data_IF_364401595027
#
_entry.id   IF_364401595027
#
_cell.length_a   1.000
_cell.length_b   1.000
_cell.length_c   1.000
_cell.angle_alpha   90.00
_cell.angle_beta   90.00
_cell.angle_gamma   90.00
#
_symmetry.space_group_name_H-M   'P 1'
#
loop_
_entity.id
_entity.type
_entity.pdbx_description
1 polymer ?
#
# COMPACT_ATOMS: atom_id res chain seq x y z
N UNK A 1 20.58 9.32 -14.37
CA UNK A 1 20.77 10.69 -13.30
C UNK A 1 21.87 10.33 -13.09
N UNK A 2 22.75 11.86 -13.53
CA UNK A 2 24.13 11.67 -12.89
C UNK A 2 24.55 12.98 -12.81
N UNK A 3 24.20 13.41 -11.24
CA UNK A 3 24.16 14.65 -10.99
C UNK A 3 25.25 14.29 -9.38
N UNK A 4 26.34 14.38 -9.38
CA UNK A 4 27.31 14.11 -7.88
C UNK A 4 26.39 14.43 -6.99
N UNK A 5 26.05 15.58 -6.81
CA UNK A 5 25.31 15.66 -6.00
C UNK A 5 23.50 14.83 -5.22
N UNK A 6 23.04 14.28 -6.40
CA UNK A 6 21.96 13.27 -6.29
C UNK A 6 22.82 11.90 -5.66
N UNK A 7 24.04 12.35 -5.80
CA UNK A 7 24.49 10.59 -5.54
C UNK A 7 24.70 10.32 -4.29
N UNK A 8 25.36 11.94 -3.91
CA UNK A 8 25.91 12.59 -2.37
C UNK A 8 24.49 12.41 -1.43
N UNK A 9 23.30 12.56 -1.79
CA UNK A 9 22.16 12.58 -0.90
C UNK A 9 21.72 10.92 -0.89
N UNK A 10 21.97 10.20 -1.90
CA UNK A 10 21.69 8.84 -1.48
C UNK A 10 22.96 8.03 -0.72
N UNK A 11 24.00 8.62 -1.02
CA UNK A 11 25.12 8.07 0.11
C UNK A 11 24.80 8.41 1.74
N UNK A 12 24.30 9.69 1.46
CA UNK A 12 24.65 10.63 2.78
C UNK A 12 23.04 9.82 3.73
N UNK A 13 22.26 9.14 2.41
CA UNK A 13 20.83 7.96 3.18
C UNK A 13 21.00 6.79 3.94
N UNK A 14 22.06 6.29 3.35
CA UNK A 14 23.08 4.75 3.32
C UNK A 14 23.42 5.10 4.67
N UNK A 15 24.51 6.33 5.03
CA UNK A 15 24.97 6.57 6.27
C UNK A 15 24.00 6.44 7.77
N UNK A 16 22.80 7.55 6.83
CA UNK A 16 22.17 7.58 8.42
C UNK A 16 21.30 6.47 8.41
N UNK A 17 20.73 5.57 7.71
CA UNK A 17 20.13 4.38 7.93
C UNK A 17 21.20 3.33 9.00
N UNK A 18 21.81 3.39 8.63
CA UNK A 18 23.32 2.48 9.54
C UNK A 18 23.33 3.12 10.92
N UNK A 19 23.88 4.32 10.94
CA UNK A 19 23.56 4.87 12.30
C UNK A 19 24.05 6.61 12.76
N UNK A 20 23.97 6.61 14.06
CA UNK A 20 24.37 8.59 13.85
C UNK A 20 25.20 8.94 14.16
N UNK A 21 26.37 8.24 14.02
CA UNK A 21 27.84 8.26 14.27
C UNK A 21 28.48 9.91 13.55
N UNK A 22 27.62 9.99 12.36
CA UNK A 22 27.59 11.16 11.41
C UNK A 22 26.64 12.52 11.65
N UNK A 23 25.60 12.09 12.27
CA UNK A 23 24.57 13.05 12.79
C UNK A 23 24.79 14.27 12.63
N UNK A 24 25.73 14.75 13.11
CA UNK A 24 25.90 15.92 13.44
C UNK A 24 26.24 17.13 12.41
N UNK A 25 27.58 16.14 11.56
CA UNK A 25 27.91 16.61 10.06
C UNK A 25 26.84 16.27 9.14
N UNK A 26 26.22 15.52 8.64
CA UNK A 26 25.26 15.05 7.70
C UNK A 26 24.67 15.77 8.03
N UNK A 27 23.46 15.93 9.02
CA UNK A 27 22.20 17.11 9.30
C UNK A 27 22.05 18.45 7.95
N UNK A 28 23.08 19.20 8.25
CA UNK A 28 23.26 20.46 7.79
C UNK A 28 23.45 20.24 5.90
N UNK A 29 24.02 19.00 5.22
CA UNK A 29 24.25 18.67 4.17
C UNK A 29 22.69 18.01 3.57
N UNK A 30 22.08 17.16 4.41
CA UNK A 30 20.78 17.08 4.01
C UNK A 30 19.72 17.93 4.28
N UNK A 31 19.75 19.30 4.85
CA UNK A 31 18.76 20.42 4.80
C UNK A 31 19.18 20.93 3.65
N UNK A 32 20.38 21.37 3.02
CA UNK A 32 21.04 21.98 1.86
C UNK A 32 20.53 20.93 0.92
N UNK A 33 20.46 19.48 0.65
CA UNK A 33 20.24 18.70 -0.58
C UNK A 33 18.90 19.10 -0.50
N UNK A 34 17.65 19.00 0.77
CA UNK A 34 16.49 18.65 0.63
C UNK A 34 16.03 20.08 -0.40
N UNK A 35 16.39 21.52 -0.28
CA UNK A 35 16.55 22.64 -0.55
C UNK A 35 17.58 22.94 -2.13
N UNK A 36 18.29 22.16 -2.74
CA UNK A 36 18.32 22.32 -4.27
C UNK A 36 17.70 22.70 -5.28
N UNK A 37 18.12 23.46 -6.30
CA UNK A 37 17.08 23.55 -7.01
C UNK A 37 17.11 22.86 -8.13
N UNK A 38 17.39 21.78 -8.18
CA UNK A 38 17.50 20.73 -9.13
C UNK A 38 16.28 19.45 -8.73
N UNK A 39 15.15 19.52 -9.14
CA UNK A 39 14.00 18.58 -8.56
C UNK A 39 14.91 17.57 -8.29
N UNK A 40 15.51 16.61 -8.92
CA UNK A 40 16.41 15.27 -9.55
C UNK A 40 17.23 15.19 -8.01
N UNK A 41 17.46 16.68 -7.66
CA UNK A 41 18.24 16.69 -6.12
C UNK A 41 17.48 16.01 -4.66
N UNK A 42 16.26 17.04 -5.29
CA UNK A 42 15.51 17.07 -4.19
C UNK A 42 15.27 15.83 -3.75
N UNK A 43 14.33 14.94 -4.38
CA UNK A 43 14.04 13.61 -4.66
C UNK A 43 14.67 12.93 -3.99
N UNK A 44 16.15 12.94 -4.66
CA UNK A 44 17.20 12.13 -3.82
C UNK A 44 17.52 12.26 -2.36
N UNK A 45 17.25 13.52 -1.99
CA UNK A 45 17.66 14.04 -0.76
C UNK A 45 16.30 13.41 -0.05
N UNK A 46 14.97 13.51 -0.08
CA UNK A 46 13.80 12.70 0.67
C UNK A 46 14.32 11.60 1.02
N UNK A 47 15.14 10.55 0.21
CA UNK A 47 15.65 9.46 1.31
C UNK A 47 16.35 9.39 2.37
N UNK A 48 17.54 10.75 2.32
CA UNK A 48 18.28 11.17 3.72
C UNK A 48 17.52 11.86 4.26
N UNK A 49 16.47 12.52 4.57
CA UNK A 49 15.29 13.22 5.26
C UNK A 49 14.60 11.90 6.20
N UNK A 50 14.26 11.36 5.05
CA UNK A 50 13.85 10.09 5.86
C UNK A 50 14.64 9.03 6.58
N UNK A 51 16.20 9.03 6.59
CA UNK A 51 17.29 8.09 7.24
C UNK A 51 17.15 9.29 8.52
N UNK A 52 17.29 10.52 8.37
CA UNK A 52 17.31 11.89 9.86
C UNK A 52 15.94 11.29 10.67
N UNK A 53 15.11 11.20 9.81
CA UNK A 53 13.72 10.90 11.02
C UNK A 53 13.75 9.94 11.95
N UNK A 54 14.20 8.61 11.83
CA UNK A 54 15.13 7.68 12.82
C UNK A 54 16.04 8.31 13.75
N UNK A 55 16.78 9.24 13.82
CA UNK A 55 17.79 9.80 14.61
C UNK A 55 17.48 11.29 15.20
N UNK A 56 16.64 12.45 14.29
CA UNK A 56 16.51 13.64 14.58
C UNK A 56 15.44 14.40 14.03
N UNK A 57 13.99 13.41 14.10
CA UNK A 57 12.57 13.78 13.82
C UNK A 57 12.06 15.08 13.25
N UNK A 58 12.57 15.88 14.82
CA UNK A 58 12.33 17.51 14.85
C UNK A 58 12.50 18.37 13.46
N UNK A 59 14.28 18.31 13.07
CA UNK A 59 14.80 18.69 12.28
C UNK A 59 14.68 18.16 10.66
N UNK A 60 13.87 16.61 10.65
CA UNK A 60 13.73 15.64 9.60
C UNK A 60 12.17 16.04 8.92
N UNK A 61 11.19 16.75 10.13
CA UNK A 61 9.72 17.08 9.43
C UNK A 61 9.91 18.43 9.15
N UNK A 62 11.00 19.21 9.39
CA UNK A 62 11.08 20.85 9.10
C UNK A 62 11.87 20.93 7.88
N UNK A 63 13.00 19.89 7.71
CA UNK A 63 13.33 19.76 6.21
C UNK A 63 12.63 19.80 5.39
N UNK A 64 11.47 18.34 5.90
CA UNK A 64 10.31 17.78 4.66
C UNK A 64 9.12 18.97 4.60
N UNK A 65 9.23 19.83 5.17
CA UNK A 65 8.32 21.18 4.95
C UNK A 65 8.42 22.03 4.42
N UNK A 66 10.01 22.24 4.28
CA UNK A 66 10.75 23.17 3.42
C UNK A 66 10.64 22.46 2.01
N UNK A 67 10.64 20.86 1.89
CA UNK A 67 11.19 20.43 0.62
C UNK A 67 9.98 20.51 -0.36
N UNK A 68 8.93 19.99 0.85
CA UNK A 68 7.06 19.66 0.34
C UNK A 68 6.53 21.45 -0.59
N UNK A 69 7.14 22.65 0.52
CA UNK A 69 7.22 23.85 0.15
C UNK A 69 7.25 24.73 -1.22
N UNK A 70 8.57 23.78 -2.26
CA UNK A 70 8.95 24.24 -3.45
C UNK A 70 7.88 24.38 -3.83
N UNK A 71 7.90 25.33 -5.14
CA UNK A 71 6.66 25.44 -6.30
C UNK A 71 6.68 24.39 -7.14
N UNK A 72 7.46 23.49 -7.48
CA UNK A 72 7.17 22.27 -8.29
C UNK A 72 6.73 20.88 -8.06
N UNK A 73 5.43 21.20 -8.26
CA UNK A 73 4.62 19.66 -7.99
C UNK A 73 5.27 18.67 -8.19
N UNK A 74 6.12 18.07 -9.29
CA UNK A 74 6.60 17.03 -9.77
C UNK A 74 7.48 16.14 -8.76
N UNK A 75 7.22 16.79 -7.14
CA UNK A 75 8.34 16.41 -6.12
C UNK A 75 7.60 15.66 -5.71
N UNK A 76 6.07 15.54 -5.64
CA UNK A 76 5.41 14.36 -5.51
C UNK A 76 5.18 13.23 -6.37
N UNK A 77 5.80 13.43 -7.87
CA UNK A 77 5.48 12.02 -8.34
C UNK A 77 6.89 11.54 -8.13
N UNK A 78 7.78 11.61 -7.27
CA UNK A 78 8.73 10.67 -7.04
C UNK A 78 8.00 9.57 -5.53
N UNK A 79 8.66 7.98 -5.69
CA UNK A 79 8.39 7.56 -4.91
C UNK A 79 9.05 7.68 -3.84
N UNK A 80 10.07 8.05 -3.61
CA UNK A 80 10.67 8.82 -2.58
C UNK A 80 10.27 9.73 -1.32
N UNK A 81 9.71 10.65 -2.40
CA UNK A 81 8.81 11.98 -1.81
C UNK A 81 7.15 11.17 -0.89
N UNK A 82 7.15 10.12 -2.26
CA UNK A 82 5.55 9.76 -1.44
C UNK A 82 6.07 8.95 -0.19
N UNK A 83 7.08 7.96 -0.41
CA UNK A 83 7.39 7.45 1.25
C UNK A 83 7.63 8.26 1.97
N UNK A 84 8.12 9.43 2.07
CA UNK A 84 8.71 10.31 2.69
C UNK A 84 7.12 11.16 3.50
N UNK A 85 6.35 11.45 2.41
CA UNK A 85 5.21 12.17 2.95
C UNK A 85 4.13 11.04 3.39
N UNK A 86 4.22 9.89 3.53
CA UNK A 86 3.27 8.41 4.33
C UNK A 86 4.12 8.67 5.91
N UNK A 87 5.13 8.46 5.92
CA UNK A 87 5.54 8.59 6.71
C UNK A 87 5.59 9.69 7.77
N UNK A 88 5.24 11.03 7.18
CA UNK A 88 5.19 12.33 7.94
C UNK A 88 3.99 12.24 8.40
N UNK A 89 2.87 12.08 7.54
CA UNK A 89 1.33 11.90 8.02
C UNK A 89 1.11 10.91 8.90
N UNK A 90 1.72 9.91 9.24
CA UNK A 90 1.34 8.87 10.60
C UNK A 90 1.94 9.75 12.08
N UNK A 91 2.89 10.46 11.46
CA UNK A 91 3.73 11.38 12.53
C UNK A 91 3.06 12.84 13.22
N UNK A 92 2.42 13.38 12.09
CA UNK A 92 2.61 14.74 12.77
C UNK A 92 0.80 14.97 11.38
N UNK A 93 -0.29 13.99 11.34
CA UNK A 93 -1.05 14.73 10.25
C UNK A 93 -1.44 15.51 10.24
N UNK A 94 -1.48 16.84 11.25
CA UNK A 94 -2.24 17.84 11.33
C UNK A 94 -1.23 18.84 10.39
N UNK A 95 0.14 18.81 11.13
CA UNK A 95 1.43 19.57 10.05
C UNK A 95 1.27 19.45 8.44
N UNK A 96 1.09 18.16 8.56
CA UNK A 96 1.15 17.75 6.58
C UNK A 96 -0.13 17.40 6.08
N UNK A 97 -1.15 17.88 6.40
CA UNK A 97 -2.93 17.72 5.83
C UNK A 97 -2.80 18.71 5.18
N UNK A 98 -2.67 20.12 4.92
CA UNK A 98 -2.94 20.83 4.08
C UNK A 98 -1.51 20.45 3.03
N UNK A 99 -0.56 20.14 2.93
CA UNK A 99 0.43 19.26 1.77
C UNK A 99 -0.12 18.31 1.13
N UNK A 100 -1.04 17.74 1.85
CA UNK A 100 -1.64 16.01 1.09
C UNK A 100 -2.72 16.80 0.31
N UNK A 101 -3.72 17.53 1.30
CA UNK A 101 -4.87 18.28 0.52
C UNK A 101 -4.46 19.02 -1.16
N UNK A 102 -3.50 19.74 -0.99
CA UNK A 102 -3.09 20.18 -2.17
C UNK A 102 -2.39 19.28 -3.07
N UNK A 103 -1.83 18.13 -2.96
CA UNK A 103 -1.65 17.26 -3.77
C UNK A 103 -2.47 16.06 -4.69
N UNK A 104 -3.83 16.49 -3.64
CA UNK A 104 -5.38 15.11 -3.81
C UNK A 104 -5.52 16.15 -4.86
N UNK A 105 -5.36 17.86 -5.12
CA UNK A 105 -5.90 18.25 -6.03
C UNK A 105 -5.03 18.59 -7.21
N UNK A 106 -3.83 18.11 -7.54
CA UNK A 106 -3.02 17.92 -8.65
C UNK A 106 -3.23 17.30 -9.40
N UNK A 107 -2.73 17.68 -10.57
CA UNK A 107 -2.26 17.22 -11.94
C UNK A 107 -2.37 15.67 -12.38
N UNK A 108 -2.54 14.99 -12.56
CA UNK A 108 -2.01 13.88 -13.34
C UNK A 108 -1.63 12.78 -12.47
N UNK A 109 -0.45 11.96 -12.43
CA UNK A 109 0.21 10.88 -11.40
C UNK A 109 0.62 11.60 -10.04
N UNK A 110 0.35 13.12 -9.73
CA UNK A 110 0.21 13.31 -8.48
C UNK A 110 -0.77 13.27 -7.52
N UNK A 111 -1.87 13.64 -8.31
CA UNK A 111 -2.90 13.42 -7.48
C UNK A 111 -3.42 11.65 -7.31
N UNK A 112 -3.01 10.62 -8.34
CA UNK A 112 -3.11 9.44 -7.78
C UNK A 112 -1.69 9.00 -6.72
N UNK A 113 -0.80 9.22 -7.01
CA UNK A 113 -0.12 9.21 -5.47
C UNK A 113 0.05 10.35 -4.48
N UNK A 114 -1.19 10.96 -4.39
CA UNK A 114 -1.53 11.46 -3.04
C UNK A 114 -3.11 10.86 -2.67
N UNK A 115 -3.55 9.90 -3.69
CA UNK A 115 -4.99 9.66 -3.24
C UNK A 115 -4.13 7.75 -2.73
N UNK A 116 -3.26 7.61 -2.91
CA UNK A 116 -2.41 6.25 -2.50
C UNK A 116 -1.74 6.82 -0.97
N UNK A 117 -0.95 8.36 -0.87
CA UNK A 117 -1.00 8.29 0.58
C UNK A 117 -2.32 8.66 1.34
N UNK A 118 -3.14 9.39 1.23
CA UNK A 118 -4.13 9.27 1.66
C UNK A 118 -4.83 7.94 2.04
N UNK A 119 -5.06 7.03 1.13
CA UNK A 119 -5.63 5.87 1.25
C UNK A 119 -4.88 4.73 2.45
N UNK A 120 -3.39 4.99 2.75
CA UNK A 120 -2.27 4.94 3.91
C UNK A 120 -3.21 5.31 4.64
N UNK A 121 -3.08 6.95 5.00
CA UNK A 121 -3.43 7.66 6.32
C UNK A 121 -4.72 7.19 6.63
N UNK A 122 -5.79 6.46 5.87
CA UNK A 122 -7.12 6.18 5.72
C UNK A 122 -6.93 4.80 6.93
N UNK A 123 -6.20 3.85 6.53
CA UNK A 123 -5.72 2.73 7.13
C UNK A 123 -5.45 2.92 8.51
N UNK A 124 -4.21 4.20 8.89
CA UNK A 124 -3.70 3.85 10.21
C UNK A 124 -4.75 4.92 11.01
N UNK A 125 -5.84 5.48 10.29
CA UNK A 125 -6.66 6.42 11.30
C UNK A 125 -5.73 7.62 11.65
N UNK A 126 -5.06 8.06 10.24
CA UNK A 126 -4.46 9.71 10.95
C UNK A 126 -4.84 10.27 10.16
N UNK A 127 -6.24 10.70 9.20
CA UNK A 127 -6.56 11.30 8.87
C UNK A 127 -7.24 12.29 9.58
N UNK A 128 -6.66 13.60 9.37
CA UNK A 128 -7.42 15.09 10.07
C UNK A 128 -8.78 15.45 8.72
N UNK A 129 -9.43 16.40 9.82
CA UNK A 129 -10.98 16.99 9.98
C UNK A 129 -10.60 17.89 8.28
N UNK A 130 -9.57 17.92 7.94
CA UNK A 130 -9.09 19.19 7.38
C UNK A 130 -9.19 18.08 5.24
N UNK A 131 -8.64 16.53 5.73
CA UNK A 131 -8.93 16.18 4.35
C UNK A 131 -9.82 15.35 3.94
N UNK A 132 -10.05 14.86 2.90
CA UNK A 132 -11.40 13.95 2.96
C UNK A 132 -11.33 13.20 3.25
N UNK A 133 -12.75 12.57 4.25
CA UNK A 133 -13.15 11.20 4.63
C UNK A 133 -13.66 10.38 4.01
N UNK A 134 -13.91 10.01 3.03
CA UNK A 134 -14.21 8.98 2.09
C UNK A 134 -13.74 9.22 0.43
N UNK A 135 -13.51 8.08 0.26
CA UNK A 135 -13.40 8.17 -1.46
C UNK A 135 -14.37 9.24 -2.49
N UNK A 136 -15.36 9.12 -2.17
CA UNK A 136 -16.50 9.83 -2.59
C UNK A 136 -16.06 11.36 -2.80
N UNK A 137 -15.72 11.63 -2.08
CA UNK A 137 -14.79 13.30 -1.62
C UNK A 137 -13.82 13.19 -2.36
N UNK A 138 -12.86 12.27 -3.24
CA UNK A 138 -11.79 12.40 -3.74
C UNK A 138 -12.07 12.35 -5.42
N UNK A 139 -11.05 13.34 -6.12
CA UNK A 139 -11.25 13.21 -7.53
C UNK A 139 -10.72 11.84 -8.46
N UNK A 140 -11.31 11.66 -9.42
CA UNK A 140 -11.11 10.32 -9.93
C UNK A 140 -9.40 9.70 -10.12
N UNK A 141 -8.91 10.54 -10.23
CA UNK A 141 -7.35 10.26 -9.96
C UNK A 141 -6.89 9.47 -8.48
N UNK A 142 -6.92 10.27 -7.88
CA UNK A 142 -6.72 10.25 -6.41
C UNK A 142 -7.43 9.20 -6.00
N UNK A 143 -8.60 8.94 -6.53
CA UNK A 143 -9.75 7.28 -6.09
C UNK A 143 -8.89 6.31 -6.36
N UNK A 144 -8.03 6.58 -8.15
CA UNK A 144 -7.51 5.36 -8.79
C UNK A 144 -6.46 5.03 -7.78
N UNK A 145 -5.80 5.74 -7.00
CA UNK A 145 -4.43 6.03 -5.95
C UNK A 145 -5.20 5.07 -5.45
N UNK A 146 -6.06 5.33 -4.75
CA UNK A 146 -6.54 4.81 -3.42
C UNK A 146 -6.78 3.71 -3.74
N UNK A 147 -7.44 3.21 -4.64
CA UNK A 147 -8.00 1.84 -4.97
C UNK A 147 -7.16 0.91 -5.03
N UNK A 148 -5.84 1.01 -5.56
CA UNK A 148 -4.65 0.34 -5.82
C UNK A 148 -3.66 0.32 -4.15
N UNK A 149 -4.19 1.23 -2.68
CA UNK A 149 -3.54 1.06 -2.22
C UNK A 149 -4.75 -0.13 -1.16
N UNK A 150 -5.88 0.46 -1.08
CA UNK A 150 -6.71 -0.58 -0.71
C UNK A 150 -6.89 -2.43 -1.28
N UNK A 151 -6.36 -2.63 -2.43
CA UNK A 151 -6.63 -3.43 -3.27
C UNK A 151 -5.22 -4.57 -2.16
N UNK A 152 -4.13 -3.83 -1.85
CA UNK A 152 -2.72 -4.25 -2.02
C UNK A 152 -3.04 -4.60 0.34
N UNK A 153 -4.27 -4.00 0.63
CA UNK A 153 -4.36 -4.38 1.96
C UNK A 153 -5.80 -5.12 2.43
N UNK A 154 -5.90 -5.83 2.17
CA UNK A 154 -7.31 -6.61 1.72
C UNK A 154 -8.01 -6.30 2.92
N UNK A 155 -7.58 -6.33 4.15
CA UNK A 155 -7.90 -6.74 5.55
C UNK A 155 -9.17 -5.16 5.47
N UNK A 156 -8.95 -4.36 5.03
CA UNK A 156 -9.16 -3.22 4.82
C UNK A 156 -10.08 -3.02 3.88
N UNK A 157 -10.96 -4.14 3.72
CA UNK A 157 -12.12 -4.41 2.97
C UNK A 157 -13.35 -3.36 2.97
N UNK A 158 -13.53 -2.81 3.67
CA UNK A 158 -14.65 -1.79 3.45
C UNK A 158 -14.07 -0.78 2.51
N UNK A 159 -13.29 -0.67 2.58
CA UNK A 159 -13.50 0.30 1.35
C UNK A 159 -12.83 0.68 0.01
N UNK A 160 -13.11 -0.83 0.03
CA UNK A 160 -13.37 -1.59 -1.56
C UNK A 160 -14.07 -1.77 -2.19
N UNK A 161 -15.40 -2.21 -1.38
CA UNK A 161 -16.48 -2.39 -1.72
C UNK A 161 -17.75 -1.15 -2.62
N UNK A 162 -17.48 -0.20 -1.87
CA UNK A 162 -18.04 1.10 -2.88
C UNK A 162 -17.29 1.32 -4.29
N UNK A 163 -15.52 0.85 -4.20
CA UNK A 163 -15.04 1.39 -5.64
C UNK A 163 -15.26 -0.01 -6.46
N UNK A 164 -16.10 -0.90 -6.57
CA UNK A 164 -16.70 -2.20 -7.39
C UNK A 164 -17.82 -1.35 -8.20
N UNK A 165 -17.93 -0.52 -8.12
CA UNK A 165 -18.77 0.26 -8.50
C UNK A 165 -18.51 1.64 -8.98
N UNK A 166 -17.45 1.91 -8.79
CA UNK A 166 -16.78 3.44 -9.29
C UNK A 166 -17.33 3.59 -10.87
N UNK A 167 -17.30 4.81 -11.36
CA UNK A 167 -17.84 5.42 -12.46
C UNK A 167 -16.25 5.22 -13.32
N UNK A 168 -15.20 5.52 -13.01
CA UNK A 168 -14.00 5.45 -13.40
C UNK A 168 -13.71 4.08 -13.55
N UNK A 169 -13.57 3.31 -14.74
CA UNK A 169 -13.06 2.02 -15.41
C UNK A 169 -11.93 1.43 -14.57
N UNK A 170 -10.72 2.10 -14.50
CA UNK A 170 -9.50 2.30 -14.02
C UNK A 170 -9.20 2.11 -12.51
N UNK A 171 -10.60 2.79 -11.54
CA UNK A 171 -10.80 2.86 -10.11
C UNK A 171 -11.13 1.17 -10.11
N UNK A 172 -12.18 1.02 -10.49
CA UNK A 172 -12.97 -0.39 -10.77
C UNK A 172 -11.42 -1.50 -10.80
N UNK A 173 -10.85 -1.29 -12.07
CA UNK A 173 -9.56 -2.30 -12.31
C UNK A 173 -8.81 -2.49 -10.72
N UNK A 174 -8.65 -1.10 -10.41
CA UNK A 174 -7.89 -1.33 -9.12
C UNK A 174 -8.02 -2.32 -7.90
N UNK A 175 -9.60 -1.73 -8.03
CA UNK A 175 -9.76 -1.91 -6.36
C UNK A 175 -10.14 -3.60 -7.00
N UNK A 176 -10.44 -3.89 -8.18
CA UNK A 176 -10.70 -5.86 -8.63
C UNK A 176 -9.84 -6.44 -8.15
N UNK A 177 -8.35 -5.96 -8.30
CA UNK A 177 -6.70 -6.05 -7.98
C UNK A 177 -6.57 -7.12 -6.50
N UNK A 178 -7.49 -6.57 -5.53
CA UNK A 178 -7.77 -7.41 -4.03
C UNK A 178 -8.11 -8.50 -4.02
N UNK A 179 -9.26 -9.05 -5.32
CA UNK A 179 -9.76 -10.37 -5.37
C UNK A 179 -8.54 -11.12 -5.18
N UNK A 180 -7.85 -11.28 -5.86
CA UNK A 180 -6.49 -11.97 -5.87
C UNK A 180 -6.05 -12.54 -4.36
N UNK A 181 -6.82 -11.65 -3.09
CA UNK A 181 -6.38 -12.22 -1.64
C UNK A 181 -7.46 -12.57 -1.20
N UNK A 182 -8.25 -12.36 -1.70
CA UNK A 182 -10.11 -12.69 -0.70
C UNK A 182 -9.73 -13.44 0.14
N UNK A 183 -9.14 -14.72 -0.09
CA UNK A 183 -9.32 -15.90 0.95
C UNK A 183 -8.30 -15.89 1.61
N UNK A 184 -7.44 -14.41 1.83
CA UNK A 184 -6.72 -14.18 3.43
C UNK A 184 -7.22 -13.97 4.38
N UNK A 185 -8.96 -13.40 4.09
CA UNK A 185 -9.80 -12.37 5.16
C UNK A 185 -10.41 -13.62 5.65
N UNK A 186 -11.47 -13.47 6.52
CA UNK A 186 -12.32 -14.47 7.34
C UNK A 186 -13.33 -15.05 6.62
N UNK A 187 -13.39 -16.10 6.87
CA UNK A 187 -14.85 -16.50 5.80
C UNK A 187 -15.97 -15.38 5.67
N UNK A 188 -16.45 -15.14 6.69
CA UNK A 188 -17.74 -13.91 6.80
C UNK A 188 -17.08 -12.59 5.60
N UNK A 189 -15.72 -11.97 5.78
CA UNK A 189 -15.53 -11.08 5.02
C UNK A 189 -15.33 -11.44 3.87
N UNK A 190 -14.75 -12.72 3.65
CA UNK A 190 -14.40 -13.18 2.07
C UNK A 190 -16.10 -13.25 1.54
N UNK A 191 -16.41 -13.85 2.06
CA UNK A 191 -18.14 -14.06 1.54
C UNK A 191 -18.75 -13.05 0.98
N UNK A 192 -18.55 -11.21 2.10
CA UNK A 192 -19.17 -10.40 2.22
C UNK A 192 -18.21 -9.95 0.20
N UNK A 193 -17.56 -9.81 0.70
CA UNK A 193 -16.53 -8.84 -0.16
C UNK A 193 -16.89 -9.51 -1.78
N UNK A 194 -16.41 -11.03 -1.83
CA UNK A 194 -17.22 -11.44 -2.73
C UNK A 194 -17.97 -11.14 -3.76
N UNK A 195 -19.68 -11.45 -2.62
CA UNK A 195 -20.64 -10.79 -2.91
C UNK A 195 -20.80 -9.18 -3.50
N UNK A 196 -20.26 -8.48 -3.11
CA UNK A 196 -19.83 -7.14 -3.24
C UNK A 196 -19.60 -6.85 -4.76
N UNK A 197 -18.79 -7.69 -5.01
CA UNK A 197 -17.95 -7.71 -6.37
C UNK A 197 -18.81 -8.24 -7.33
N UNK A 198 -19.10 -9.23 -7.03
CA UNK A 198 -19.72 -10.26 -8.29
C UNK A 198 -21.03 -9.33 -8.60
N UNK A 199 -21.96 -8.48 -7.33
CA UNK A 199 -23.02 -7.78 -7.92
C UNK A 199 -22.23 -6.18 -8.39
N UNK A 200 -21.64 -5.93 -8.31
CA UNK A 200 -20.73 -4.56 -8.66
C UNK A 200 -20.14 -4.16 -10.37
N UNK A 201 -20.43 -3.50 -10.41
CA UNK A 201 -19.88 -2.79 -11.93
C UNK A 201 -18.49 -3.40 -12.72
N UNK A 202 -17.60 -3.51 -11.86
CA UNK A 202 -16.35 -4.45 -11.97
C UNK A 202 -16.38 -5.86 -12.20
N UNK A 203 -17.07 -6.60 -11.94
CA UNK A 203 -16.93 -8.09 -12.32
C UNK A 203 -17.78 -8.63 -13.63
N UNK A 204 -17.91 -7.91 -14.54
CA UNK A 204 -18.08 -8.13 -15.59
C UNK A 204 -16.33 -7.81 -16.74
N UNK A 205 -15.79 -7.39 -16.41
CA UNK A 205 -14.65 -6.43 -16.67
C UNK A 205 -13.11 -7.39 -15.93
N UNK A 206 -13.49 -7.83 -14.58
CA UNK A 206 -11.74 -8.22 -13.62
C UNK A 206 -12.40 -9.51 -13.20
N UNK A 207 -13.27 -10.77 -13.79
CA UNK A 207 -13.50 -11.46 -13.27
C UNK A 207 -11.87 -12.79 -13.04
N UNK A 208 -11.00 -12.47 -14.03
CA UNK A 208 -9.74 -12.94 -13.79
C UNK A 208 -9.26 -12.77 -12.44
N UNK A 209 -9.69 -11.64 -11.68
CA UNK A 209 -8.33 -11.96 -9.98
C UNK A 209 -9.34 -12.56 -9.20
N UNK A 210 -10.39 -13.12 -9.40
CA UNK A 210 -11.45 -13.81 -8.62
C UNK A 210 -11.22 -15.39 -8.93
N UNK A 211 -11.02 -15.43 -10.46
CA UNK A 211 -10.90 -16.67 -11.00
C UNK A 211 -9.07 -16.79 -10.11
N UNK A 212 -8.37 -16.35 -10.76
CA UNK A 212 -6.60 -16.80 -9.93
C UNK A 212 -7.13 -17.00 -8.33
N UNK A 213 -7.81 -16.59 -7.76
CA UNK A 213 -7.81 -16.42 -5.85
C UNK A 213 -7.76 -17.89 -5.83
N UNK A 214 -9.41 -18.27 -6.74
CA UNK A 214 -10.04 -19.68 -6.87
C UNK A 214 -8.88 -20.85 -7.43
N UNK A 215 -8.11 -20.02 -8.10
CA UNK A 215 -7.20 -21.48 -8.63
C UNK A 215 -6.21 -22.04 -7.13
N UNK A 216 -6.21 -21.22 -7.16
CA UNK A 216 -4.74 -20.32 -6.25
C UNK A 216 -5.23 -21.74 -4.39
N UNK A 217 -6.56 -21.19 -4.36
CA UNK A 217 -6.99 -21.42 -2.96
C UNK A 217 -7.21 -23.10 -3.00
N UNK A 218 -6.78 -23.56 -1.97
CA UNK A 218 -6.91 -25.46 -1.37
C UNK A 218 -7.97 -25.35 -0.02
N UNK A 219 -8.56 -24.10 0.24
CA UNK A 219 -9.79 -24.61 1.78
C UNK A 219 -11.11 -24.65 0.90
N UNK A 220 -11.92 -24.33 1.74
CA UNK A 220 -13.54 -24.00 1.86
C UNK A 220 -13.90 -23.04 0.58
N UNK A 221 -14.79 -23.07 -0.16
CA UNK A 221 -15.30 -21.87 -0.76
C UNK A 221 -16.79 -21.27 -0.29
N UNK A 222 -16.46 -20.27 -0.57
CA UNK A 222 -17.22 -19.21 0.04
C UNK A 222 -18.73 -19.70 -0.23
N UNK A 223 -19.61 -19.45 0.55
CA UNK A 223 -21.38 -19.66 0.17
C UNK A 223 -21.36 -18.82 -0.57
N UNK A 224 -21.23 -17.73 -1.46
CA UNK A 224 -21.72 -17.03 -2.41
C UNK A 224 -21.14 -17.66 -3.40
N UNK A 225 -20.38 -18.76 -3.92
CA UNK A 225 -19.71 -18.73 -4.88
C UNK A 225 -21.07 -20.34 -5.19
N UNK A 226 -21.25 -20.69 -4.31
CA UNK A 226 -22.45 -22.06 -4.12
C UNK A 226 -23.68 -21.43 -4.88
N UNK A 227 -24.42 -20.45 -4.37
CA UNK A 227 -25.35 -20.21 -4.02
C UNK A 227 -25.90 -19.99 -6.02
N UNK A 228 -27.36 -20.34 -6.74
CA UNK A 228 -27.62 -20.52 -8.08
C UNK A 228 -28.15 -19.27 -7.91
N UNK A 229 -28.39 -18.33 -7.27
CA UNK A 229 -28.19 -16.73 -8.01
C UNK A 229 -26.96 -15.87 -8.82
N UNK A 230 -26.17 -16.94 -8.41
CA UNK A 230 -24.69 -16.72 -8.95
C UNK A 230 -24.37 -17.49 -10.44
N UNK A 231 -25.75 -17.61 -10.95
CA UNK A 231 -25.40 -18.13 -12.28
C UNK A 231 -24.40 -17.62 -13.19
N UNK A 232 -24.72 -16.37 -13.21
CA UNK A 232 -23.55 -15.43 -14.16
C UNK A 232 -22.06 -16.10 -14.20
N UNK A 233 -21.65 -16.37 -13.11
CA UNK A 233 -20.14 -16.82 -12.69
C UNK A 233 -19.81 -18.18 -13.99
N UNK A 234 -20.94 -19.50 -13.21
CA UNK A 234 -20.91 -20.53 -13.74
C UNK A 234 -20.62 -20.18 -15.18
N UNK A 235 -21.40 -19.25 -15.76
CA UNK A 235 -22.17 -19.28 -17.33
C UNK A 235 -20.55 -18.74 -17.85
N UNK A 236 -20.01 -17.50 -17.22
CA UNK A 236 -19.17 -16.74 -17.89
C UNK A 236 -17.62 -17.72 -17.69
N UNK A 237 -17.36 -18.27 -16.81
CA UNK A 237 -16.31 -19.22 -16.51
C UNK A 237 -15.76 -20.58 -17.71
N UNK A 238 -17.17 -20.98 -17.97
CA UNK A 238 -17.45 -21.84 -18.66
C UNK A 238 -16.74 -21.65 -20.19
N UNK A 239 -17.62 -19.97 -20.71
CA UNK A 239 -16.85 -19.57 -21.75
C UNK A 239 -15.49 -19.35 -22.01
N UNK A 240 -14.98 -18.91 -21.07
CA UNK A 240 -13.24 -18.77 -20.98
C UNK A 240 -12.83 -19.95 -20.79
N UNK A 241 -13.15 -20.85 -20.18
CA UNK A 241 -12.29 -22.27 -20.65
C UNK A 241 -12.44 -23.41 -21.88
N UNK A 242 -13.05 -22.98 -23.09
CA UNK A 242 -13.32 -23.78 -24.09
C UNK A 242 -11.83 -23.76 -24.72
N UNK A 243 -10.84 -23.29 -23.94
CA UNK A 243 -9.64 -23.59 -24.87
C UNK A 243 -8.54 -24.27 -23.75
N UNK A 244 -7.94 -25.53 -23.98
CA UNK A 244 -7.59 -26.53 -23.09
C UNK A 244 -7.85 -27.03 -22.12
N UNK A 245 -7.85 -28.63 -21.82
CA UNK A 245 -9.01 -29.36 -21.15
C UNK A 245 -8.47 -29.66 -19.58
N UNK A 246 -8.75 -28.73 -18.80
CA UNK A 246 -8.56 -29.22 -17.23
C UNK A 246 -7.93 -30.82 -16.86
N UNK A 247 -7.17 -31.48 -16.59
CA UNK A 247 -7.39 -32.77 -15.72
C UNK A 247 -7.49 -32.89 -14.89
N UNK A 248 -8.84 -32.91 -14.31
CA UNK A 248 -9.14 -33.13 -12.47
C UNK A 248 -8.41 -34.09 -12.16
N UNK A 249 -7.82 -33.93 -10.82
CA UNK A 249 -7.29 -34.21 -10.19
C UNK A 249 -8.17 -34.82 -8.94
N UNK A 250 -8.68 -35.90 -8.93
CA UNK A 250 -9.79 -35.88 -7.48
C UNK A 250 -9.15 -36.38 -6.39
N UNK A 251 -8.90 -36.22 -5.41
CA UNK A 251 -8.45 -36.69 -4.34
C UNK A 251 -9.71 -38.29 -4.27
N UNK A 252 -8.34 -38.82 -4.11
CA UNK A 252 -8.69 -40.74 -3.26
C UNK A 252 -7.15 -41.02 -3.12
N UNK A 253 -6.23 -40.86 -2.40
CA UNK A 253 -6.40 -42.16 -1.00
C UNK A 253 -5.45 -41.84 0.09
N UNK A 254 -5.92 -41.42 1.00
CA UNK A 254 -5.35 -41.43 2.43
C UNK A 254 -4.73 -43.16 2.99
N UNK A 255 -3.35 -43.81 2.82
CA UNK A 255 -3.41 -44.66 3.92
C UNK A 255 -1.47 -45.47 3.56
N UNK A 256 -0.71 -44.87 4.36
CA UNK A 256 0.41 -45.71 5.03
C UNK A 256 1.54 -45.95 3.87
N UNK A 257 2.54 -44.63 4.51
CA UNK A 257 3.45 -45.37 5.10
C UNK A 257 4.34 -43.96 5.63
N UNK A 258 4.71 -44.25 7.52
CA UNK A 258 5.43 -43.72 7.96
C UNK A 258 7.08 -44.31 7.47
N UNK A 259 7.96 -43.57 7.10
CA UNK A 259 9.68 -43.60 8.31
C UNK A 259 10.83 -42.92 7.54
N UNK A 260 11.31 -42.04 7.96
CA UNK A 260 12.85 -41.54 7.98
C UNK A 260 13.22 -40.90 6.55
N UNK A 261 13.79 -40.03 6.75
CA UNK A 261 15.59 -39.30 7.45
C UNK A 261 15.18 -37.96 7.12
N UNK A 262 16.01 -36.94 8.05
CA UNK A 262 16.38 -36.25 8.13
C UNK A 262 17.04 -35.61 6.78
N UNK A 263 17.42 -34.08 6.77
CA UNK A 263 18.62 -33.37 6.01
C UNK A 263 18.33 -31.95 6.31
N UNK A 264 19.03 -31.51 6.23
CA UNK A 264 19.06 -29.74 6.75
C UNK A 264 19.38 -29.07 5.15
N UNK A 265 18.89 -27.90 4.98
CA UNK A 265 19.59 -26.76 4.62
C UNK A 265 18.96 -25.62 4.37
N UNK A 266 18.50 -24.31 5.06
CA UNK A 266 19.54 -23.38 4.69
C UNK A 266 19.05 -22.50 3.50
N UNK A 267 18.37 -21.10 3.64
CA UNK A 267 18.68 -19.82 4.20
C UNK A 267 17.06 -18.85 3.45
N UNK A 268 17.21 -17.61 3.36
CA UNK A 268 15.65 -16.94 4.00
C UNK A 268 15.20 -16.06 2.35
N UNK A 269 14.63 -15.60 2.52
CA UNK A 269 14.56 -13.86 2.02
C UNK A 269 12.50 -14.13 1.37
N UNK A 270 11.78 -12.92 2.53
CA UNK A 270 11.15 -11.64 2.82
C UNK A 270 10.38 -10.69 2.97
N UNK A 271 9.49 -11.15 4.01
CA UNK A 271 8.28 -10.31 4.00
C UNK A 271 8.96 -9.30 5.00
N UNK A 272 8.66 -8.11 4.98
CA UNK A 272 8.68 -6.72 5.93
C UNK A 272 7.50 -7.06 6.99
N UNK A 273 7.08 -7.58 7.92
CA UNK A 273 6.16 -7.41 9.06
C UNK A 273 6.51 -6.41 9.30
N UNK A 274 5.68 -5.38 9.98
CA UNK A 274 5.69 -4.42 10.69
C UNK A 274 5.37 -4.26 11.83
N UNK A 275 6.18 -4.53 12.90
CA UNK A 275 5.49 -4.58 14.27
C UNK A 275 5.75 -3.60 15.01
N UNK A 276 4.35 -3.11 15.75
CA UNK A 276 4.81 -2.14 16.79
C UNK A 276 4.46 -2.64 18.22
N UNK A 277 6.43 -2.29 18.31
CA UNK A 277 6.29 -2.46 20.08
C UNK A 277 6.04 -1.07 20.88
N UNK A 278 4.54 -1.65 21.62
CA UNK A 278 4.17 -0.75 23.10
C UNK A 278 4.57 -0.92 23.74
N UNK A 279 5.89 0.12 24.57
CA UNK A 279 7.06 0.01 26.03
C UNK A 279 5.53 0.34 27.20
N UNK A 280 5.21 -0.90 27.65
CA UNK A 280 4.61 -0.30 28.98
C UNK A 280 5.84 0.20 30.10
N UNK A 281 5.04 1.76 30.07
CA UNK A 281 5.99 2.09 31.16
C UNK A 281 5.45 1.69 32.89
N UNK A 282 6.56 1.01 33.64
CA UNK A 282 6.02 0.44 34.94
C UNK A 282 6.00 2.05 36.03
N UNK A 283 5.37 2.03 36.25
CA UNK A 283 4.83 2.89 37.54
C UNK A 283 5.92 2.62 38.68
N UNK A 284 6.43 3.35 39.73
CA UNK A 284 7.46 3.72 40.66
C UNK A 284 6.58 4.04 41.61
N UNK A 285 6.03 3.28 42.79
CA UNK A 285 5.74 4.04 43.99
C UNK A 285 6.56 5.14 44.70
N UNK A 286 5.82 6.37 45.26
CA UNK A 286 6.58 7.12 46.30
C UNK A 286 5.81 6.45 47.57
N UNK A 287 6.31 6.01 48.45
CA UNK A 287 6.19 6.03 49.73
C UNK A 287 7.28 6.29 50.52
#
# INVERSE_FOLDING_TARGET
MNATRGQAALTVAALLFHGSEHLHALTPLVTRLANDSVLAVRVCAAQAVLALMKHDPQIALDTTEQLLNHQDANAYNASTTQRLLINILVREPSRFAAHLARALQGPGDTAELAGQSWAVATIQGCLTPDLPNSTDELNALARRGAASVFADNIDHYPHLVPLFNDDDADVRKNASQGMRQVFDLFPAQADELVRAFLDGKAFPDHLEHLAFALYDHAGPFPLSLLMPANASFSTRAGSSATSEPIVRRTATTWSRQSSASIGKAGRPNGSVAWTSSTGSRKQVPTG
#
